data_IF_235654091945
#
_entry.id   IF_235654091945
#
_cell.length_a   1.000
_cell.length_b   1.000
_cell.length_c   1.000
_cell.angle_alpha   90.00
_cell.angle_beta   90.00
_cell.angle_gamma   90.00
#
_symmetry.space_group_name_H-M   'P 1'
#
loop_
_entity.id
_entity.type
_entity.pdbx_description
1 polymer ?
#
# COMPACT_ATOMS: atom_id res chain seq x y z
N UNK A 1 -24.62 5.84 -6.17
CA UNK A 1 -23.01 4.84 -5.87
C UNK A 1 -22.49 4.94 -4.57
N UNK A 2 -21.78 3.81 -4.52
CA UNK A 2 -20.78 3.92 -3.10
C UNK A 2 -19.57 4.57 -3.63
N UNK A 3 -19.48 5.97 -2.53
CA UNK A 3 -18.60 6.71 -2.75
C UNK A 3 -17.00 5.99 -2.37
N UNK A 4 -16.37 5.45 -3.16
CA UNK A 4 -15.22 5.49 -3.10
C UNK A 4 -13.77 6.68 -2.36
N UNK A 5 -13.38 5.98 -0.95
CA UNK A 5 -12.47 7.17 -0.73
C UNK A 5 -11.11 6.66 -0.74
N UNK A 6 -10.10 7.40 -1.28
CA UNK A 6 -8.48 7.24 -1.44
C UNK A 6 -8.04 7.49 -0.20
N UNK A 7 -7.31 6.31 0.60
CA UNK A 7 -6.95 6.67 1.83
C UNK A 7 -5.22 7.10 1.65
N UNK A 8 -4.91 6.30 0.66
CA UNK A 8 -3.52 6.95 0.46
C UNK A 8 -2.96 6.44 -1.13
N UNK A 9 -2.64 7.50 -2.14
CA UNK A 9 -2.09 7.41 -3.31
C UNK A 9 -0.47 7.65 -3.29
N UNK A 10 0.69 6.06 -3.96
CA UNK A 10 1.63 6.05 -3.72
C UNK A 10 2.51 5.73 -5.31
N UNK A 11 2.65 7.00 -5.78
CA UNK A 11 2.81 7.08 -7.50
C UNK A 11 4.50 6.23 -7.63
N UNK A 12 4.90 5.43 -8.22
CA UNK A 12 6.25 5.38 -8.48
C UNK A 12 6.99 6.06 -9.70
N UNK A 13 7.82 6.51 -9.42
CA UNK A 13 8.42 7.75 -10.32
C UNK A 13 9.55 6.73 -10.98
N UNK A 14 10.43 6.19 -12.30
CA UNK A 14 10.64 5.80 -13.10
C UNK A 14 12.43 5.56 -12.67
N UNK A 15 13.05 4.53 -12.54
CA UNK A 15 14.47 4.46 -11.80
C UNK A 15 14.07 3.91 -10.11
N UNK A 16 14.74 4.35 -9.31
CA UNK A 16 14.72 4.15 -7.90
C UNK A 16 13.77 5.01 -7.23
N UNK A 17 13.13 3.74 -6.41
CA UNK A 17 11.93 4.95 -5.70
C UNK A 17 12.14 4.16 -3.48
N UNK A 18 12.54 5.24 -3.14
CA UNK A 18 12.77 5.25 -1.45
C UNK A 18 11.71 5.26 -1.03
N UNK A 19 11.61 4.83 -0.04
CA UNK A 19 10.91 4.25 0.65
C UNK A 19 11.53 4.59 2.38
N UNK A 20 11.34 5.96 2.87
CA UNK A 20 12.22 7.06 3.99
C UNK A 20 11.03 7.32 4.98
N UNK A 21 11.94 7.02 6.61
CA UNK A 21 11.10 7.95 7.43
C UNK A 21 10.96 9.38 7.32
N UNK A 22 9.83 9.88 7.86
CA UNK A 22 9.76 11.41 6.98
C UNK A 22 10.47 12.04 8.76
N UNK A 23 10.67 10.98 10.02
CA UNK A 23 10.84 11.96 11.33
C UNK A 23 12.26 11.26 11.82
N UNK A 24 12.78 11.89 12.10
CA UNK A 24 14.21 11.42 13.18
C UNK A 24 13.53 11.12 15.03
N UNK A 25 12.48 11.31 15.00
CA UNK A 25 12.09 11.38 16.39
C UNK A 25 11.81 9.63 16.39
N UNK A 26 12.76 9.15 16.88
CA UNK A 26 13.43 7.52 17.31
C UNK A 26 11.69 6.58 18.47
N UNK A 27 10.45 7.16 17.83
CA UNK A 27 9.55 6.32 17.85
C UNK A 27 8.70 5.41 16.96
N UNK A 28 9.42 4.37 16.70
CA UNK A 28 8.86 3.02 16.17
C UNK A 28 9.05 2.93 14.39
N UNK A 29 10.55 2.63 13.94
CA UNK A 29 10.81 3.00 12.91
C UNK A 29 10.83 2.07 11.69
N UNK A 30 9.72 0.91 12.01
CA UNK A 30 9.24 0.11 11.92
C UNK A 30 7.76 -0.13 11.21
N UNK A 31 6.62 1.03 11.80
CA UNK A 31 5.32 0.74 11.67
C UNK A 31 5.02 1.29 10.36
N UNK A 32 5.27 2.01 9.38
CA UNK A 32 5.66 2.52 8.11
C UNK A 32 5.54 1.63 6.68
N UNK A 33 6.91 1.48 6.78
CA UNK A 33 7.93 1.15 5.97
C UNK A 33 8.39 -0.32 5.60
N UNK A 34 8.15 -1.39 6.31
CA UNK A 34 7.88 -2.52 6.12
C UNK A 34 6.56 -2.57 5.62
N UNK A 35 5.03 -1.88 6.30
CA UNK A 35 3.99 -2.16 5.99
C UNK A 35 3.95 -2.16 4.15
N UNK A 36 4.35 -0.95 3.70
CA UNK A 36 4.03 -0.45 2.23
C UNK A 36 4.50 -2.05 1.57
N UNK A 37 6.40 -2.50 1.95
CA UNK A 37 6.55 -3.38 1.16
C UNK A 37 5.44 -4.91 0.92
N UNK A 38 5.57 -4.86 2.08
CA UNK A 38 4.29 -5.68 2.28
C UNK A 38 2.88 -5.70 1.55
N UNK A 39 1.94 -5.02 1.54
CA UNK A 39 1.16 -4.36 0.64
C UNK A 39 1.25 -4.74 -0.41
N UNK A 40 2.95 -4.60 -1.26
CA UNK A 40 3.32 -4.92 -2.61
C UNK A 40 3.07 -6.55 -2.61
N UNK A 41 4.04 -7.21 -2.04
CA UNK A 41 3.82 -8.50 -1.70
C UNK A 41 2.50 -9.31 -1.69
N UNK A 42 1.85 -8.87 -1.00
CA UNK A 42 0.18 -8.91 -1.14
C UNK A 42 -0.47 -9.06 -2.68
N UNK A 43 -0.40 -8.34 -2.85
CA UNK A 43 -0.59 -7.52 -4.24
C UNK A 43 -0.36 -8.39 -5.59
N UNK A 44 1.00 -8.98 -4.67
CA UNK A 44 1.88 -10.15 -6.15
C UNK A 44 1.40 -11.23 -5.56
N UNK A 45 0.33 -11.80 -5.02
CA UNK A 45 0.18 -13.23 -4.21
C UNK A 45 0.56 -13.72 -2.86
N UNK A 46 0.60 -13.04 -2.31
CA UNK A 46 1.41 -13.33 -1.08
C UNK A 46 0.17 -14.08 -0.20
N UNK A 47 0.65 -15.24 0.47
CA UNK A 47 -0.91 -15.60 0.85
C UNK A 47 -0.82 -15.59 2.78
N UNK A 48 -0.60 -13.69 3.13
CA UNK A 48 -0.11 -13.56 4.69
C UNK A 48 -0.69 -11.79 4.77
N UNK A 49 -1.72 -11.60 4.16
CA UNK A 49 -2.91 -10.47 4.99
C UNK A 49 -3.05 -10.35 6.27
N UNK A 50 -2.74 -11.55 6.92
CA UNK A 50 -3.10 -11.29 8.20
C UNK A 50 -1.79 -10.32 9.00
N UNK A 51 -0.65 -10.61 8.14
CA UNK A 51 0.47 -9.67 8.74
C UNK A 51 0.44 -8.24 8.72
N UNK A 52 -0.51 -7.98 8.25
CA UNK A 52 -0.72 -6.36 7.97
C UNK A 52 -1.47 -5.84 9.65
N UNK A 53 -2.35 -6.96 10.20
CA UNK A 53 -2.67 -6.31 11.39
C UNK A 53 -2.32 -7.19 12.29
N UNK A 54 -1.53 -8.49 12.22
CA UNK A 54 -0.67 -9.05 14.04
C UNK A 54 0.95 -8.62 13.61
N UNK A 55 1.12 -8.41 15.22
CA UNK A 55 2.07 -8.05 15.14
C UNK A 55 3.05 -9.20 15.47
N UNK A 56 4.51 -8.93 14.50
CA UNK A 56 5.54 -10.35 14.51
C UNK A 56 5.76 -10.73 15.64
N UNK A 57 6.23 -9.77 16.44
CA UNK A 57 6.68 -10.59 17.95
C UNK A 57 5.89 -10.79 18.62
N UNK A 58 4.66 -10.43 18.91
CA UNK A 58 4.05 -10.60 20.50
C UNK A 58 2.83 -11.43 19.76
N UNK A 59 2.63 -11.70 18.08
CA UNK A 59 1.42 -12.30 17.57
C UNK A 59 0.34 -11.64 18.30
N UNK A 60 0.42 -10.37 19.19
CA UNK A 60 -0.94 -10.01 19.21
C UNK A 60 -1.66 -9.39 17.56
N UNK A 61 -2.76 -9.31 17.87
CA UNK A 61 -3.96 -8.40 16.69
C UNK A 61 -4.16 -7.33 16.92
N UNK A 62 -4.06 -6.86 16.25
CA UNK A 62 -4.78 -4.65 15.84
C UNK A 62 -5.99 -5.22 15.54
N UNK A 63 -7.40 -5.82 16.60
CA UNK A 63 -8.47 -5.43 16.30
C UNK A 63 -8.95 -4.41 15.54
N UNK A 64 -8.83 -3.14 16.06
CA UNK A 64 -9.23 -1.82 15.63
C UNK A 64 -8.83 -1.62 13.98
N UNK A 65 -7.53 -2.50 13.53
CA UNK A 65 -6.50 -2.15 12.10
C UNK A 65 -7.78 -3.45 11.35
N UNK A 66 -7.57 -4.62 11.90
CA UNK A 66 -8.46 -6.40 11.39
C UNK A 66 -9.85 -5.57 10.84
N UNK A 67 -10.62 -4.82 12.02
CA UNK A 67 -12.25 -4.66 11.74
C UNK A 67 -12.33 -3.56 10.77
N UNK A 68 -11.49 -2.28 10.93
CA UNK A 68 -11.27 -1.37 9.88
C UNK A 68 -11.25 -1.98 8.51
N UNK A 69 -10.49 -2.42 8.12
CA UNK A 69 -10.23 -3.42 6.78
C UNK A 69 -11.84 -4.17 6.69
N UNK A 70 -11.94 -4.66 6.73
CA UNK A 70 -13.05 -5.78 7.12
C UNK A 70 -14.62 -4.74 6.41
N UNK A 71 -14.60 -3.99 7.77
CA UNK A 71 -16.27 -2.87 7.24
C UNK A 71 -15.87 -1.82 6.38
N UNK A 72 -15.15 -1.66 5.97
CA UNK A 72 -14.79 -0.76 5.10
C UNK A 72 -14.25 -1.43 3.78
N UNK A 73 -14.50 -2.84 3.50
CA UNK A 73 -14.05 -3.47 2.35
C UNK A 73 -12.76 -2.83 1.78
N UNK A 74 -11.50 -2.27 2.69
CA UNK A 74 -10.26 -1.84 2.02
C UNK A 74 -9.79 -2.49 1.31
N UNK A 75 -9.42 -2.64 -0.08
CA UNK A 75 -8.91 -2.41 -1.67
C UNK A 75 -7.44 -2.12 -1.54
N UNK A 76 -6.70 -2.65 -1.82
CA UNK A 76 -5.01 -2.32 -2.40
C UNK A 76 -5.22 -2.98 -3.77
N UNK A 77 -4.84 -1.77 -4.49
CA UNK A 77 -4.04 -2.12 -5.87
C UNK A 77 -2.59 -1.50 -6.51
N UNK A 78 -2.31 -1.93 -6.98
CA UNK A 78 -0.78 -2.46 -7.30
C UNK A 78 -1.25 -2.48 -9.18
N UNK A 79 -0.88 -1.17 -9.74
CA UNK A 79 -0.69 -1.22 -11.36
C UNK A 79 0.88 -1.44 -11.68
N UNK A 80 0.53 -2.38 -12.47
CA UNK A 80 1.77 -3.19 -13.53
C UNK A 80 1.78 -2.83 -14.87
N UNK A 81 2.44 -1.91 -15.43
CA UNK A 81 2.65 -1.87 -16.91
C UNK A 81 3.97 -2.09 -17.56
N UNK A 82 3.80 -2.26 -18.75
CA UNK A 82 4.68 -2.68 -19.43
C UNK A 82 5.54 -2.00 -19.62
N UNK A 83 5.28 -0.61 -19.50
CA UNK A 83 5.79 0.68 -20.22
C UNK A 83 5.84 1.55 -18.74
N UNK A 84 7.05 2.07 -18.35
CA UNK A 84 6.92 3.17 -17.38
C UNK A 84 6.60 4.61 -17.74
N UNK A 85 6.81 4.85 -19.06
CA UNK A 85 6.09 6.59 -19.57
C UNK A 85 4.79 5.74 -19.93
N UNK A 86 3.74 7.34 -19.35
CA UNK A 86 2.46 6.74 -20.10
C UNK A 86 2.58 7.44 -21.71
N UNK A 87 2.14 6.43 -22.88
CA UNK A 87 2.31 7.26 -24.16
C UNK A 87 1.46 8.28 -23.79
N UNK A 88 2.18 9.98 -24.32
CA UNK A 88 1.40 10.65 -24.62
C UNK A 88 0.17 10.55 -25.74
N UNK A 89 -0.64 9.40 -26.03
CA UNK A 89 -1.54 9.54 -26.53
C UNK A 89 -2.70 10.15 -25.94
N UNK A 90 -2.04 11.40 -25.87
CA UNK A 90 -3.33 12.56 -25.61
C UNK A 90 -4.61 11.82 -26.91
N UNK A 91 -5.56 11.18 -26.68
CA UNK A 91 -6.89 11.38 -27.48
C UNK A 91 -6.66 12.35 -28.44
N UNK A 92 -6.20 12.73 -29.58
CA UNK A 92 -6.71 13.25 -30.82
C UNK A 92 -7.97 12.17 -30.99
N UNK A 93 -9.30 12.38 -30.44
CA UNK A 93 -10.44 11.65 -30.69
C UNK A 93 -11.08 12.91 -30.64
N UNK A 94 -11.45 13.96 -31.82
CA UNK A 94 -12.68 14.27 -32.28
C UNK A 94 -13.56 13.55 -32.37
#
# INVERSE_FOLDING_TARGET
MPKEKVIRNIPFTKGLNFIVDADESTKDNNVGKTIVLRLIDICLGANNIKNIYVDFETRAKNLVLENYIIEHKVTIILTISSQFEESSDKKAMS
#
